data_IF_929066718903
#
_entry.id   IF_929066718903
#
_cell.length_a   1.000
_cell.length_b   1.000
_cell.length_c   1.000
_cell.angle_alpha   90.00
_cell.angle_beta   90.00
_cell.angle_gamma   90.00
#
_symmetry.space_group_name_H-M   'P 1'
#
loop_
_entity.id
_entity.type
_entity.pdbx_description
1 polymer ?
#
# COMPACT_ATOMS: atom_id res chain seq x y z
N UNK A 1 -32.35 -9.27 12.98
CA UNK A 1 -31.64 -8.63 11.88
C UNK A 1 -30.01 -8.74 12.97
N UNK A 2 -28.74 -9.36 12.74
CA UNK A 2 -27.96 -9.07 13.50
C UNK A 2 -27.23 -7.37 13.43
N UNK A 3 -27.41 -7.12 14.60
CA UNK A 3 -26.68 -5.08 14.27
C UNK A 3 -25.35 -5.09 13.83
N UNK A 4 -25.14 -4.87 12.72
CA UNK A 4 -24.27 -4.28 12.34
C UNK A 4 -23.58 -3.14 13.34
N UNK A 5 -21.83 -3.91 13.38
CA UNK A 5 -21.06 -2.53 14.63
C UNK A 5 -21.15 -1.54 14.33
N UNK A 6 -21.22 -0.74 15.16
CA UNK A 6 -20.67 0.78 15.25
C UNK A 6 -19.59 1.29 14.33
N UNK A 7 -19.72 1.31 13.44
CA UNK A 7 -18.52 1.36 12.07
C UNK A 7 -18.03 3.14 12.94
N UNK A 8 -16.80 3.37 13.23
CA UNK A 8 -16.43 4.48 13.78
C UNK A 8 -15.37 5.01 12.60
N UNK A 9 -15.53 5.68 11.32
CA UNK A 9 -14.44 5.99 10.48
C UNK A 9 -13.04 6.59 11.10
N UNK A 10 -12.02 6.31 10.83
CA UNK A 10 -10.99 7.11 11.06
C UNK A 10 -10.63 8.80 10.50
N UNK A 11 -10.26 9.35 11.58
CA UNK A 11 -10.65 10.80 11.52
C UNK A 11 -9.61 11.40 10.40
N UNK A 12 -9.78 12.66 9.94
CA UNK A 12 -9.09 13.21 8.65
C UNK A 12 -7.77 13.66 9.20
N UNK A 13 -7.24 13.46 10.40
CA UNK A 13 -5.74 13.61 10.94
C UNK A 13 -4.72 12.78 10.90
N UNK A 14 -5.94 11.34 10.78
CA UNK A 14 -5.13 10.05 10.60
C UNK A 14 -4.56 10.01 9.24
N UNK A 15 -5.04 10.99 8.40
CA UNK A 15 -4.11 10.80 6.81
C UNK A 15 -3.24 12.34 6.55
N UNK A 16 -2.78 12.90 7.62
CA UNK A 16 -2.31 14.08 7.49
C UNK A 16 -0.52 13.75 7.67
N UNK A 17 -0.30 12.50 8.22
CA UNK A 17 1.14 12.04 8.06
C UNK A 17 1.36 11.61 6.48
N UNK A 18 2.73 11.51 6.00
CA UNK A 18 3.57 11.07 5.08
C UNK A 18 2.63 9.52 4.40
N UNK A 19 2.43 9.81 3.49
CA UNK A 19 1.71 8.36 2.83
C UNK A 19 2.72 6.92 3.24
N UNK A 20 3.91 7.05 3.92
CA UNK A 20 4.60 5.75 4.09
C UNK A 20 4.09 5.53 5.42
N UNK A 21 4.06 6.55 6.54
CA UNK A 21 3.54 6.62 7.99
C UNK A 21 1.81 5.83 7.94
N UNK A 22 1.25 6.58 7.16
CA UNK A 22 -0.35 6.34 6.78
C UNK A 22 -0.50 4.73 6.37
N UNK A 23 0.65 4.51 4.97
CA UNK A 23 0.74 2.88 4.28
C UNK A 23 0.74 1.87 5.72
N UNK A 24 1.36 1.82 6.71
CA UNK A 24 2.15 0.66 8.50
C UNK A 24 0.67 0.79 8.72
N UNK A 25 0.11 2.25 8.73
CA UNK A 25 -1.35 2.40 10.23
C UNK A 25 -2.11 1.79 9.65
N UNK A 26 -2.81 2.03 8.66
CA UNK A 26 -4.41 1.53 7.63
C UNK A 26 -4.02 -0.33 8.01
N UNK A 27 -2.90 -0.65 7.66
CA UNK A 27 -2.71 -2.22 7.94
C UNK A 27 -3.62 -2.70 9.11
N UNK A 28 -4.64 -3.39 9.30
CA UNK A 28 -5.38 -4.14 10.33
C UNK A 28 -6.95 -3.21 10.39
N UNK A 29 -7.27 -1.78 9.96
CA UNK A 29 -8.30 -1.09 9.74
C UNK A 29 -9.29 -1.75 8.23
N UNK A 30 -10.78 -1.72 8.58
CA UNK A 30 -11.33 -1.88 7.68
C UNK A 30 -11.80 -0.96 6.34
N UNK A 31 -11.55 -1.42 5.18
CA UNK A 31 -12.20 -0.64 3.74
C UNK A 31 -13.84 -1.31 3.96
N UNK A 32 -14.44 -0.19 3.83
CA UNK A 32 -15.88 -0.79 4.06
C UNK A 32 -16.67 -0.05 2.38
N UNK A 33 -17.41 -0.87 2.18
CA UNK A 33 -18.07 -0.26 0.79
C UNK A 33 -19.43 -0.58 1.53
N UNK A 34 -20.63 0.51 1.25
CA UNK A 34 -22.03 0.40 1.26
C UNK A 34 -22.35 0.59 0.19
N UNK A 35 -23.70 -0.07 -0.64
CA UNK A 35 -24.13 -0.49 -1.56
C UNK A 35 -25.55 -0.37 -1.29
N UNK A 36 -26.50 0.17 -1.94
CA UNK A 36 -27.84 -0.25 -2.08
C UNK A 36 -28.36 -1.93 -1.80
N UNK A 37 -27.18 -3.05 -2.35
CA UNK A 37 -27.52 -4.44 -1.92
C UNK A 37 -27.09 -4.88 -1.10
N UNK A 38 -26.60 -3.89 0.13
CA UNK A 38 -25.94 -4.47 0.89
C UNK A 38 -24.24 -3.79 1.37
N UNK A 39 -23.78 -3.32 2.60
CA UNK A 39 -22.19 -3.68 3.11
C UNK A 39 -21.87 -4.71 2.64
N UNK A 40 -20.17 -4.28 1.64
CA UNK A 40 -19.26 -5.45 1.36
C UNK A 40 -17.90 -4.64 1.89
N UNK A 41 -16.47 -5.49 2.59
CA UNK A 41 -15.74 -4.99 3.23
C UNK A 41 -14.49 -6.12 3.67
N UNK A 42 -13.46 -5.43 4.01
CA UNK A 42 -12.65 -6.32 5.03
C UNK A 42 -11.57 -5.63 5.39
N UNK A 43 -10.59 -6.40 6.30
CA UNK A 43 -9.28 -5.63 6.68
C UNK A 43 -8.37 -5.67 5.82
N UNK A 44 -7.63 -4.30 5.44
CA UNK A 44 -6.78 -4.11 4.61
C UNK A 44 -5.47 -4.80 5.37
N UNK A 45 -5.05 -5.64 4.24
CA UNK A 45 -3.79 -6.58 4.75
C UNK A 45 -2.36 -5.78 3.78
N UNK A 46 -2.64 -5.11 2.69
CA UNK A 46 -1.70 -4.74 1.92
C UNK A 46 -1.72 -3.24 1.31
N UNK A 47 -0.83 -2.82 1.34
CA UNK A 47 -0.83 -1.10 1.20
C UNK A 47 0.69 -1.15 0.31
N UNK A 48 0.43 -0.17 -1.02
CA UNK A 48 1.94 1.00 -1.03
C UNK A 48 1.99 2.21 -0.99
N UNK A 49 2.79 3.33 -0.47
CA UNK A 49 3.00 4.19 -0.28
C UNK A 49 3.74 5.31 -1.75
N UNK A 50 3.01 6.14 -2.20
CA UNK A 50 3.44 7.13 -3.09
C UNK A 50 3.30 8.28 -2.27
N UNK A 51 4.79 9.33 -2.43
CA UNK A 51 5.36 10.27 -2.33
C UNK A 51 5.23 11.38 -3.13
N UNK A 52 5.25 12.65 -2.46
CA UNK A 52 5.25 13.85 -3.56
C UNK A 52 6.47 13.70 -4.50
N UNK A 53 7.75 13.37 -4.05
CA UNK A 53 8.80 12.87 -4.72
C UNK A 53 9.04 11.84 -5.04
N UNK A 54 8.42 10.87 -5.26
CA UNK A 54 7.99 9.77 -5.99
C UNK A 54 7.81 9.64 -7.55
N UNK A 55 8.92 9.45 -8.29
CA UNK A 55 8.49 9.66 -10.10
C UNK A 55 7.45 8.35 -10.47
N UNK A 56 6.90 7.45 -9.52
CA UNK A 56 6.13 6.87 -9.72
C UNK A 56 4.58 6.78 -9.21
N UNK A 57 4.60 8.11 -8.37
CA UNK A 57 3.43 8.75 -8.02
C UNK A 57 2.82 9.42 -9.41
N UNK A 58 1.30 9.46 -9.25
CA UNK A 58 0.59 9.85 -10.40
C UNK A 58 0.54 11.78 -10.10
N UNK A 59 1.14 12.12 -9.46
CA UNK A 59 1.53 13.83 -8.57
C UNK A 59 2.50 14.25 -9.28
N UNK A 60 3.63 13.38 -9.68
CA UNK A 60 4.89 14.00 -10.14
C UNK A 60 5.25 14.45 -11.51
N UNK A 61 4.19 14.67 -12.19
CA UNK A 61 4.16 15.30 -13.53
C UNK A 61 3.41 16.44 -13.27
N UNK A 62 3.46 17.10 -12.16
CA UNK A 62 2.23 17.95 -11.36
C UNK A 62 0.38 17.72 -11.55
N UNK A 63 0.10 18.48 -11.46
CA UNK A 63 -1.69 18.98 -11.32
C UNK A 63 -2.17 18.78 -12.50
N UNK A 64 -3.23 17.94 -12.31
CA UNK A 64 -4.11 17.73 -13.96
C UNK A 64 -5.20 17.39 -13.17
N UNK A 65 -6.05 17.47 -14.69
CA UNK A 65 -7.92 17.27 -14.37
C UNK A 65 -7.79 15.77 -13.88
N UNK A 66 -7.20 14.82 -14.30
CA UNK A 66 -7.10 12.91 -13.97
C UNK A 66 -6.32 13.42 -12.39
N UNK A 67 -6.17 13.73 -11.91
CA UNK A 67 -5.32 13.67 -10.78
C UNK A 67 -5.49 14.74 -9.91
N UNK A 68 -6.03 15.29 -10.34
CA UNK A 68 -6.86 16.88 -9.01
C UNK A 68 -7.17 16.32 -7.74
N UNK A 69 -7.56 15.05 -7.06
CA UNK A 69 -8.11 14.76 -6.28
C UNK A 69 -6.79 14.34 -5.28
N UNK A 70 -6.01 13.63 -5.93
CA UNK A 70 -4.67 13.66 -4.81
C UNK A 70 -4.35 14.85 -4.60
N UNK A 71 -4.53 15.66 -4.81
CA UNK A 71 -3.40 17.04 -4.61
C UNK A 71 -4.82 17.82 -3.90
N UNK A 72 -6.07 17.02 -3.44
CA UNK A 72 -6.90 18.04 -2.78
C UNK A 72 -6.71 17.24 -1.24
N UNK A 73 -7.88 17.79 -0.09
CA UNK A 73 -7.37 17.34 1.02
C UNK A 73 -7.54 15.69 1.97
N UNK A 74 -6.64 15.43 2.48
CA UNK A 74 -6.39 13.99 3.57
C UNK A 74 -8.04 13.21 3.63
N UNK A 75 -7.33 12.02 3.34
CA UNK A 75 -8.69 11.50 3.81
C UNK A 75 -9.63 11.15 2.69
N UNK A 76 -9.48 12.00 1.39
CA UNK A 76 -10.60 11.38 0.03
C UNK A 76 -9.90 10.02 -0.62
N UNK A 77 -10.50 9.76 -1.31
CA UNK A 77 -10.22 8.25 -1.80
C UNK A 77 -9.97 9.13 -3.18
N UNK A 78 -9.04 8.66 -3.93
CA UNK A 78 -8.19 8.65 -5.19
C UNK A 78 -8.48 7.33 -6.00
N UNK A 79 -9.45 7.37 -6.80
CA UNK A 79 -10.09 6.32 -7.81
C UNK A 79 -9.62 6.66 -9.03
N UNK A 80 -9.17 5.85 -9.87
CA UNK A 80 -8.30 5.72 -11.14
C UNK A 80 -8.41 4.41 -11.93
N UNK A 81 -8.59 4.27 -13.36
CA UNK A 81 -8.77 3.29 -14.17
C UNK A 81 -7.25 3.31 -14.55
N UNK A 82 -6.60 2.05 -14.96
CA UNK A 82 -5.60 1.45 -15.25
C UNK A 82 -5.85 0.21 -15.94
N UNK A 83 -4.99 0.18 -16.90
CA UNK A 83 -4.48 -1.21 -17.88
C UNK A 83 -5.47 -1.26 -19.17
N UNK A 84 -6.63 -0.30 -18.55
CA UNK A 84 -8.00 -0.49 -19.74
C UNK A 84 -9.26 -1.24 -19.71
N UNK A 85 -8.79 -2.67 -17.96
CA UNK A 85 -10.25 -2.85 -17.71
C UNK A 85 -9.79 -2.92 -15.98
N UNK A 86 -9.12 -2.11 -15.25
CA UNK A 86 -9.17 -2.53 -13.55
C UNK A 86 -9.34 -1.20 -13.20
N UNK A 87 -9.52 -0.40 -11.75
CA UNK A 87 -9.95 0.48 -11.03
C UNK A 87 -8.68 -0.27 -9.97
N UNK A 88 -7.77 1.35 -9.42
CA UNK A 88 -7.95 1.19 -8.49
C UNK A 88 -8.01 2.60 -7.19
N UNK A 89 -7.85 1.63 -6.37
CA UNK A 89 -8.51 2.71 -4.99
C UNK A 89 -7.20 3.76 -4.01
N UNK A 90 -7.10 4.66 -3.81
CA UNK A 90 -5.80 5.18 -2.58
C UNK A 90 -6.94 6.07 -1.75
N UNK A 91 -6.17 6.11 -0.40
CA UNK A 91 -6.47 7.12 0.17
C UNK A 91 -5.55 8.39 0.25
N UNK A 92 -5.65 9.28 -0.02
CA UNK A 92 -5.19 11.05 0.05
C UNK A 92 -4.43 10.97 1.25
N UNK A 93 -3.02 11.68 1.13
CA UNK A 93 -2.36 11.61 2.26
C UNK A 93 -1.78 13.54 2.63
N UNK A 94 -1.34 13.28 3.43
CA UNK A 94 -0.70 15.19 3.44
C UNK A 94 -1.72 16.27 3.56
N UNK A 95 -1.41 17.72 3.42
CA UNK A 95 -2.26 18.43 3.73
C UNK A 95 -2.39 19.08 1.87
N UNK A 96 -3.65 19.57 1.28
CA UNK A 96 -4.02 20.00 0.35
C UNK A 96 -2.72 20.74 -0.57
N UNK A 97 -2.74 20.46 -1.61
CA UNK A 97 -1.52 20.70 -2.55
C UNK A 97 -0.59 19.93 -2.66
N UNK A 98 -0.47 18.85 -1.58
CA UNK A 98 0.92 17.60 -1.75
C UNK A 98 0.32 16.50 -2.18
N UNK A 99 0.84 15.83 -3.33
CA UNK A 99 0.40 14.61 -4.36
C UNK A 99 0.84 13.65 -2.75
N UNK A 100 0.53 13.08 -2.21
CA UNK A 100 0.37 11.57 -1.37
C UNK A 100 -0.41 10.88 -1.69
N UNK A 101 -0.34 9.42 -1.76
CA UNK A 101 -1.37 8.21 -0.94
C UNK A 101 -1.21 7.25 -0.64
N UNK A 102 -2.29 6.38 -0.50
CA UNK A 102 -1.85 5.06 -0.11
C UNK A 102 -2.63 4.14 -1.12
N UNK A 103 -2.46 3.55 -1.97
CA UNK A 103 -2.66 2.56 -2.62
C UNK A 103 -3.20 1.36 -1.68
N UNK A 104 -4.83 1.30 -1.16
CA UNK A 104 -4.83 -0.44 -1.31
C UNK A 104 -4.70 -1.46 -1.81
N UNK A 105 -4.14 -2.71 -1.64
CA UNK A 105 -4.01 -3.72 -2.38
C UNK A 105 -4.96 -4.72 -2.15
N UNK A 106 -5.11 -5.00 -1.09
CA UNK A 106 -5.13 -6.39 -0.91
C UNK A 106 -6.18 -6.22 0.25
N UNK A 107 -7.36 -6.74 0.97
CA UNK A 107 -8.49 -7.17 1.98
C UNK A 107 -8.05 -8.61 2.20
N UNK A 108 -8.66 -8.91 3.21
CA UNK A 108 -9.24 -10.25 4.04
C UNK A 108 -10.75 -9.84 4.08
N UNK A 109 -11.54 -10.72 3.79
CA UNK A 109 -13.74 -10.32 3.44
C UNK A 109 -13.58 -10.57 4.96
N UNK A 110 -14.54 -9.59 5.34
CA UNK A 110 -15.37 -9.63 6.75
C UNK A 110 -16.53 -9.28 6.44
N UNK A 111 -17.15 -8.65 5.16
CA UNK A 111 -18.28 -8.07 5.23
C UNK A 111 -18.69 -8.81 4.24
N UNK A 112 -19.90 -9.28 3.95
CA UNK A 112 -20.70 -9.15 2.52
C UNK A 112 -19.79 -9.75 1.20
N UNK A 113 -19.42 -10.67 2.14
CA UNK A 113 -18.32 -11.77 0.92
C UNK A 113 -19.43 -12.76 -0.29
N UNK A 114 -20.87 -12.54 -0.26
CA UNK A 114 -21.68 -12.99 -0.94
C UNK A 114 -21.91 -11.99 -2.23
N UNK A 115 -21.78 -10.55 -1.73
CA UNK A 115 -21.67 -9.60 -2.53
C UNK A 115 -20.99 -9.45 -3.40
N UNK A 116 -19.52 -9.42 -2.92
CA UNK A 116 -18.42 -9.65 -3.54
C UNK A 116 -18.07 -10.84 -4.53
N UNK A 117 -18.28 -11.80 -4.22
CA UNK A 117 -18.71 -13.01 -5.27
C UNK A 117 -19.44 -12.64 -6.00
N UNK A 118 -20.63 -12.05 -5.98
CA UNK A 118 -21.58 -11.51 -7.34
C UNK A 118 -20.49 -10.58 -8.41
N UNK A 119 -19.78 -9.73 -7.95
CA UNK A 119 -19.32 -8.83 -8.39
C UNK A 119 -18.26 -9.58 -9.02
N UNK A 120 -17.30 -10.42 -8.30
CA UNK A 120 -16.10 -11.17 -9.04
C UNK A 120 -16.65 -12.96 -8.87
N UNK A 121 -17.13 -13.08 -9.50
CA UNK A 121 -17.29 -15.05 -9.55
C UNK A 121 -16.03 -15.75 -9.61
N UNK A 122 -15.28 -15.78 -8.46
CA UNK A 122 -14.67 -16.63 -8.14
C UNK A 122 -14.65 -17.73 -7.06
N UNK A 123 -13.82 -19.09 -7.54
CA UNK A 123 -14.29 -20.00 -6.31
C UNK A 123 -13.58 -19.92 -4.94
N UNK A 124 -12.14 -18.90 -4.88
CA UNK A 124 -11.69 -18.99 -3.48
C UNK A 124 -11.95 -17.94 -3.08
N UNK A 125 -12.29 -17.89 -1.91
CA UNK A 125 -12.26 -16.47 -1.13
C UNK A 125 -10.93 -15.49 -1.00
N UNK A 126 -10.05 -16.21 -1.35
CA UNK A 126 -8.59 -15.62 -1.57
C UNK A 126 -8.53 -14.87 -2.53
N UNK A 127 -9.58 -15.12 -3.53
CA UNK A 127 -8.71 -14.95 -4.79
C UNK A 127 -9.56 -13.44 -5.30
N UNK A 128 -11.08 -13.19 -4.17
CA UNK A 128 -11.43 -12.09 -4.22
C UNK A 128 -10.85 -10.58 -4.15
N UNK A 129 -10.25 -10.23 -3.32
CA UNK A 129 -9.74 -9.34 -3.05
C UNK A 129 -7.73 -8.96 -3.07
N UNK A 130 -7.46 -10.07 -3.44
CA UNK A 130 -5.96 -10.69 -2.90
C UNK A 130 -5.26 -9.58 -4.45
N UNK A 131 -5.68 -8.31 -4.38
CA UNK A 131 -5.32 -7.44 -5.23
C UNK A 131 -5.77 -6.36 -5.80
N UNK A 132 -4.92 -4.85 -6.20
CA UNK A 132 -5.99 -3.84 -6.66
C UNK A 132 -7.15 -3.48 -7.22
N UNK A 133 -6.85 -4.24 -8.49
CA UNK A 133 -7.82 -4.82 -9.43
C UNK A 133 -9.08 -5.63 -9.06
N UNK A 134 -8.60 -6.33 -8.45
CA UNK A 134 -9.57 -7.53 -7.90
C UNK A 134 -10.41 -7.02 -6.48
N UNK A 135 -9.96 -6.13 -5.52
CA UNK A 135 -10.69 -6.04 -4.45
C UNK A 135 -11.25 -4.57 -5.27
N UNK A 136 -11.01 -3.88 -6.05
CA UNK A 136 -12.08 -2.57 -6.62
C UNK A 136 -13.51 -3.46 -7.97
N UNK A 137 -13.06 -4.60 -8.06
CA UNK A 137 -14.16 -4.96 -8.96
C UNK A 137 -15.33 -6.05 -7.57
N UNK A 138 -14.65 -6.46 -7.01
CA UNK A 138 -15.43 -7.26 -5.89
C UNK A 138 -16.06 -6.65 -4.98
N UNK A 139 -15.75 -5.30 -4.73
CA UNK A 139 -16.19 -4.08 -3.91
C UNK A 139 -17.15 -3.39 -5.04
N UNK A 140 -16.84 -3.36 -6.07
CA UNK A 140 -17.72 -2.46 -7.17
C UNK A 140 -17.49 -0.71 -7.07
N UNK A 141 -15.89 -0.55 -6.86
CA UNK A 141 -15.47 0.63 -6.90
C UNK A 141 -15.03 0.87 -7.95
N UNK A 142 -15.67 1.60 -8.25
CA UNK A 142 -15.33 2.62 -9.68
C UNK A 142 -15.14 3.81 -9.76
N UNK A 143 -15.29 4.98 -11.05
CA UNK A 143 -14.80 6.28 -11.33
C UNK A 143 -15.50 6.79 -10.80
N UNK A 144 -17.23 6.79 -10.25
CA UNK A 144 -17.89 7.49 -9.27
C UNK A 144 -17.64 7.55 -7.84
N UNK A 145 -16.82 7.29 -7.58
CA UNK A 145 -15.90 6.76 -5.87
C UNK A 145 -14.80 8.09 -5.93
N UNK A 146 -14.14 8.43 -6.84
CA UNK A 146 -13.01 9.23 -7.32
C UNK A 146 -13.84 10.71 -6.55
N UNK A 147 -13.12 10.95 -5.33
CA UNK A 147 -13.05 12.41 -4.21
C UNK A 147 -14.12 12.09 -3.35
N UNK A 148 -14.29 10.48 -2.96
CA UNK A 148 -15.20 10.30 -2.23
C UNK A 148 -14.59 10.27 -0.57
N UNK A 149 -15.21 11.01 0.36
CA UNK A 149 -14.71 11.50 2.11
C UNK A 149 -14.80 10.01 2.56
N UNK A 150 -13.33 9.37 2.39
CA UNK A 150 -13.57 8.18 3.42
C UNK A 150 -13.70 8.31 5.23
N UNK A 151 -14.06 9.70 5.68
CA UNK A 151 -13.69 9.95 6.71
C UNK A 151 -15.36 10.28 7.35
N UNK A 152 -15.69 10.06 6.46
CA UNK A 152 -17.33 10.53 6.52
C UNK A 152 -18.18 9.20 6.94
N UNK A 153 -18.94 8.79 7.82
CA UNK A 153 -19.87 7.78 7.93
C UNK A 153 -20.81 7.66 6.93
N UNK A 154 -21.54 8.67 6.01
CA UNK A 154 -22.43 8.50 5.10
C UNK A 154 -22.19 8.31 4.17
N UNK A 155 -20.40 8.32 3.86
CA UNK A 155 -20.19 8.47 2.59
C UNK A 155 -20.32 6.55 2.42
N UNK A 156 -20.35 6.23 0.51
CA UNK A 156 -20.14 5.20 0.36
C UNK A 156 -19.39 4.10 -0.01
N UNK A 157 -18.04 5.14 0.90
CA UNK A 157 -16.62 4.28 0.60
C UNK A 157 -16.14 4.76 1.49
N UNK A 158 -15.95 4.31 2.56
CA UNK A 158 -15.28 4.51 4.32
C UNK A 158 -13.84 3.66 4.68
N UNK A 159 -13.19 4.39 5.46
CA UNK A 159 -11.90 3.56 5.92
C UNK A 159 -11.75 3.84 7.63
N UNK A 160 -12.75 2.73 8.12
CA UNK A 160 -13.30 2.53 9.87
C UNK A 160 -11.94 1.82 10.64
N UNK A 161 -12.13 2.23 11.96
CA UNK A 161 -11.40 1.60 13.06
C UNK A 161 -11.77 0.04 13.25
N UNK A 162 -10.72 -0.86 12.96
CA UNK A 162 -11.22 -2.02 13.35
C UNK A 162 -11.13 -2.45 15.24
N UNK A 163 -11.82 -2.58 15.72
CA UNK A 163 -12.41 -2.85 17.57
C UNK A 163 -10.98 -4.03 17.94
N UNK A 164 -10.87 -5.01 16.65
CA UNK A 164 -9.63 -5.76 16.99
C UNK A 164 -8.72 -5.90 16.51
N UNK A 165 -8.53 -4.32 16.34
CA UNK A 165 -6.88 -4.09 15.45
C UNK A 165 -5.52 -4.74 15.93
N UNK A 166 -5.71 -4.78 17.21
CA UNK A 166 -4.07 -5.05 18.22
C UNK A 166 -4.16 -6.63 18.00
N UNK A 167 -5.43 -7.26 18.61
CA UNK A 167 -5.70 -9.10 18.34
C UNK A 167 -5.19 -9.38 17.03
N UNK A 168 -5.62 -8.51 15.74
CA UNK A 168 -5.34 -9.20 14.32
C UNK A 168 -3.99 -8.74 14.06
N UNK A 169 -3.17 -7.15 14.43
CA UNK A 169 -1.97 -7.56 14.40
C UNK A 169 -1.39 -8.46 15.07
N UNK A 170 -1.69 -8.67 15.83
CA UNK A 170 -0.61 -9.74 16.60
C UNK A 170 -0.54 -11.22 16.14
N UNK A 171 -1.84 -11.62 15.68
CA UNK A 171 -1.95 -12.61 15.14
C UNK A 171 -1.35 -12.72 13.55
N UNK A 172 -1.49 -11.89 12.98
CA UNK A 172 -1.01 -11.86 11.60
C UNK A 172 0.58 -11.55 11.11
N UNK A 173 0.67 -11.63 12.36
CA UNK A 173 2.24 -11.27 12.40
C UNK A 173 2.91 -9.84 11.99
N UNK A 174 4.44 -9.52 12.28
CA UNK A 174 5.11 -8.12 11.75
C UNK A 174 4.55 -8.17 10.81
N UNK A 175 4.80 -6.58 10.05
CA UNK A 175 4.65 -5.90 8.92
C UNK A 175 5.78 -6.37 8.22
N UNK A 176 5.66 -6.43 6.93
CA UNK A 176 6.88 -7.32 5.66
C UNK A 176 7.25 -5.72 5.55
N UNK A 177 7.99 -5.11 5.15
CA UNK A 177 8.26 -3.93 4.29
C UNK A 177 9.38 -4.25 2.73
N UNK A 178 8.73 -4.01 2.15
CA UNK A 178 9.24 -4.82 0.62
C UNK A 178 9.20 -3.43 -0.56
N UNK A 179 9.09 -4.42 -2.11
CA UNK A 179 9.35 -3.32 -3.41
C UNK A 179 7.96 -3.27 -3.47
N UNK A 180 7.54 -2.18 -4.43
CA UNK A 180 6.27 -2.11 -4.62
C UNK A 180 6.09 -2.94 -6.17
N UNK A 181 4.61 -3.24 -6.48
CA UNK A 181 4.46 -4.06 -7.31
C UNK A 181 3.89 -3.40 -8.95
N UNK A 182 4.19 -3.85 -10.03
CA UNK A 182 3.89 -3.32 -11.15
C UNK A 182 4.12 -1.83 -11.55
N UNK A 183 5.28 -1.42 -11.15
CA UNK A 183 5.53 -0.25 -11.65
C UNK A 183 7.13 -0.17 -11.97
N UNK A 184 7.35 0.57 -12.75
CA UNK A 184 8.93 0.62 -13.74
C UNK A 184 9.95 1.74 -12.62
N UNK A 185 9.18 2.71 -12.50
CA UNK A 185 9.86 3.95 -11.69
C UNK A 185 10.05 3.71 -10.88
N UNK A 186 11.30 4.03 -9.73
CA UNK A 186 11.64 4.18 -8.52
C UNK A 186 11.45 2.55 -7.65
N UNK A 187 11.08 1.66 -8.66
CA UNK A 187 10.88 -0.32 -8.24
C UNK A 187 11.52 -1.00 -7.09
N UNK A 188 12.42 -0.38 -6.74
CA UNK A 188 13.74 -0.58 -5.87
C UNK A 188 13.10 0.29 -4.67
N UNK A 189 12.75 0.85 -4.57
CA UNK A 189 11.90 1.57 -2.91
C UNK A 189 11.10 1.02 -2.25
N UNK A 190 11.37 0.47 -1.00
CA UNK A 190 10.81 0.06 -0.42
C UNK A 190 9.43 0.43 0.08
N UNK A 191 8.41 0.30 -0.86
CA UNK A 191 7.24 1.46 -0.31
C UNK A 191 6.18 0.29 -0.37
N UNK A 192 6.45 -0.70 -0.15
CA UNK A 192 5.10 -1.60 -0.07
C UNK A 192 5.12 -2.63 0.98
N UNK A 193 4.18 -2.57 1.96
CA UNK A 193 3.77 -3.17 3.12
C UNK A 193 2.27 -3.74 2.86
N UNK A 194 2.79 -5.03 4.35
CA UNK A 194 1.75 -6.16 4.61
C UNK A 194 2.22 -6.96 5.20
N UNK A 195 0.73 -7.27 6.06
CA UNK A 195 1.00 -8.29 7.71
C UNK A 195 1.29 -10.00 6.70
N UNK A 196 2.42 -10.41 7.03
CA UNK A 196 3.83 -11.34 7.26
C UNK A 196 2.27 -12.62 6.87
N UNK A 197 1.58 -12.87 7.88
CA UNK A 197 0.99 -14.48 7.72
C UNK A 197 -0.60 -14.23 7.41
N UNK A 198 -1.09 -13.04 6.66
CA UNK A 198 -2.17 -12.97 5.85
C UNK A 198 -2.37 -13.64 4.78
N UNK A 199 -2.97 -14.54 4.25
CA UNK A 199 -3.39 -15.36 3.20
C UNK A 199 -3.73 -14.74 1.86
N UNK A 200 -4.26 -13.16 2.10
CA UNK A 200 -5.12 -12.81 0.93
C UNK A 200 -3.94 -11.39 0.51
N UNK A 201 -2.78 -11.29 0.97
CA UNK A 201 -2.00 -10.53 0.68
C UNK A 201 -1.24 -11.43 -1.20
N UNK A 202 -1.65 -9.74 -1.71
CA UNK A 202 -1.37 -10.15 -3.34
C UNK A 202 -0.01 -11.13 -4.00
N UNK A 203 0.77 -10.82 -3.87
CA UNK A 203 2.29 -11.47 -3.76
C UNK A 203 3.24 -11.49 -2.77
N UNK A 204 3.87 -12.49 -1.91
CA UNK A 204 4.36 -12.67 -1.25
C UNK A 204 6.04 -12.34 -1.64
N UNK A 205 6.70 -12.18 -0.75
CA UNK A 205 8.24 -12.35 -1.39
C UNK A 205 8.99 -13.75 -0.95
N UNK A 206 9.27 -14.84 -1.93
CA UNK A 206 9.95 -15.74 -1.38
C UNK A 206 10.68 -15.30 -0.30
N UNK A 207 11.31 -16.39 0.74
CA UNK A 207 12.04 -16.40 1.69
C UNK A 207 13.53 -15.81 0.35
N UNK A 208 14.66 -15.27 0.70
CA UNK A 208 15.84 -15.41 0.05
C UNK A 208 16.15 -16.46 1.15
N UNK A 209 16.49 -17.65 0.47
CA UNK A 209 17.50 -18.30 1.04
C UNK A 209 19.02 -18.18 1.67
N UNK A 210 19.35 -17.57 2.39
CA UNK A 210 20.69 -16.84 2.89
C UNK A 210 21.77 -18.23 2.50
N UNK A 211 21.94 -17.93 1.44
CA UNK A 211 23.26 -18.71 1.09
C UNK A 211 24.15 -18.07 1.92
N UNK A 212 24.80 -18.56 2.79
CA UNK A 212 25.97 -18.15 4.03
C UNK A 212 26.88 -18.55 3.46
N UNK A 213 27.90 -17.65 2.66
CA UNK A 213 29.06 -18.44 1.90
C UNK A 213 29.87 -19.01 3.18
N UNK A 214 30.27 -19.95 3.12
CA UNK A 214 31.27 -20.68 4.10
C UNK A 214 32.99 -19.63 3.74
N UNK A 215 33.00 -19.05 4.83
CA UNK A 215 34.30 -18.39 4.32
C UNK A 215 35.53 -19.66 5.11
N UNK A 216 36.28 -20.00 3.98
CA UNK A 216 37.59 -20.28 3.72
C UNK A 216 38.11 -19.35 4.12
N UNK A 217 38.84 -19.12 4.79
CA UNK A 217 40.09 -18.34 5.64
C UNK A 217 41.43 -18.66 5.21
N UNK A 218 41.93 -17.98 3.89
CA UNK A 218 43.22 -18.52 4.12
C UNK A 218 43.74 -16.87 3.72
N UNK A 219 44.52 -17.22 5.06
CA UNK A 219 45.61 -15.98 5.73
C UNK A 219 46.68 -16.72 4.39
N UNK A 220 47.38 -14.86 3.43
CA UNK A 220 48.26 -14.91 2.77
C UNK A 220 49.24 -13.47 3.42
N UNK A 221 49.63 -13.38 4.65
CA UNK A 221 50.76 -12.22 4.54
C UNK A 221 51.67 -12.39 3.02
N UNK A 222 51.24 -10.84 2.54
CA UNK A 222 52.46 -10.18 1.73
C UNK A 222 52.55 -9.16 2.19
N UNK A 223 53.78 -9.07 2.48
CA UNK A 223 54.64 -7.87 2.99
C UNK A 223 54.82 -6.48 2.08
N UNK A 224 54.42 -5.23 2.39
CA UNK A 224 54.61 -4.18 1.23
C UNK A 224 55.55 -2.78 2.14
N UNK A 225 56.84 -3.02 1.34
CA UNK A 225 57.27 -2.10 1.53
C UNK A 225 57.08 -0.50 1.28
N UNK A 226 57.63 0.53 1.62
CA UNK A 226 57.34 1.32 1.23
C UNK A 226 58.04 2.20 -0.24
N UNK A 227 58.06 2.83 -1.25
CA UNK A 227 58.98 3.06 -1.99
C UNK A 227 59.44 4.68 -1.74
N UNK A 228 60.54 4.74 -1.48
CA UNK A 228 61.79 5.97 -1.27
C UNK A 228 61.69 6.79 -2.20
N UNK A 229 61.47 8.35 -1.70
CA UNK A 229 61.66 9.69 -2.32
C UNK A 229 62.57 9.68 -3.12
N UNK A 230 62.72 10.28 -4.56
CA UNK A 230 63.16 10.62 -4.89
C UNK A 230 63.27 12.10 -5.56
N UNK A 231 63.51 12.92 -5.09
CA UNK A 231 63.92 14.68 -5.59
C UNK A 231 64.85 14.20 -6.89
N UNK A 232 64.31 15.42 -7.38
CA UNK A 232 65.33 16.06 -8.79
C UNK A 232 65.03 17.40 -8.66
N UNK A 233 65.82 18.30 -9.00
CA UNK A 233 66.32 19.60 -8.62
C UNK A 233 66.46 19.92 -10.03
N UNK A 234 66.07 20.64 -10.87
CA UNK A 234 67.04 21.46 -11.62
C UNK A 234 66.51 22.66 -12.73
N UNK A 235 66.71 23.46 -12.67
CA UNK A 235 66.76 24.97 -13.05
C UNK A 235 67.58 24.98 -14.45
N UNK A 236 67.52 26.05 -15.35
CA UNK A 236 67.16 27.10 -15.09
C UNK A 236 65.68 27.54 -16.51
#
# INVERSE_FOLDING_TARGET
MPSHPKLQCLKRSFYEPSASVVALELLGHWLIRNTPEGMCGGVIVETEAYLCDDPACHGAPGLTARNKVLFGEPGHGYVYFIYGCHYCVNAVCQPQGTAEAVLIRALEPVFGEELMRRNRPVSKTRDLTNGPGKLCQAMAIDRKLDGVDLCNPASPLIIAQNPEFNRLRKSLGPVVTTTRIGITRAATLPRRFYLKSSKFVSIKERPTSQTIPSGRTTQKEEDCQPPHSRSRITKP
#
